data_IF_669874809187
#
_entry.id   IF_669874809187
#
_cell.length_a   1.000
_cell.length_b   1.000
_cell.length_c   1.000
_cell.angle_alpha   90.00
_cell.angle_beta   90.00
_cell.angle_gamma   90.00
#
_symmetry.space_group_name_H-M   'P 1'
#
loop_
_entity.id
_entity.type
_entity.pdbx_description
1 polymer ?
#
# COMPACT_ATOMS: atom_id res chain seq x y z
N UNK A 1 -0.19 11.97 -26.65
CA UNK A 1 -1.44 11.40 -26.24
C UNK A 1 -1.33 10.90 -24.91
N UNK A 2 -2.38 11.45 -23.84
CA UNK A 2 -1.69 10.53 -22.49
C UNK A 2 -2.23 8.80 -22.73
N UNK A 3 -1.61 7.96 -22.72
CA UNK A 3 -1.70 6.59 -22.37
C UNK A 3 -2.73 6.60 -21.41
N UNK A 4 -3.91 5.41 -21.48
CA UNK A 4 -4.08 4.87 -20.58
C UNK A 4 -3.98 4.28 -19.66
N UNK A 5 -3.58 4.26 -18.18
CA UNK A 5 -3.10 3.33 -17.13
C UNK A 5 -3.97 2.28 -17.55
N UNK A 6 -3.01 1.06 -16.77
CA UNK A 6 -3.34 -0.08 -16.63
C UNK A 6 -4.21 -0.85 -15.27
N UNK A 7 -5.31 -0.98 -15.50
CA UNK A 7 -6.19 -0.63 -13.86
C UNK A 7 -6.08 -2.48 -13.70
N UNK A 8 -5.65 -2.72 -12.12
CA UNK A 8 -5.85 -4.20 -11.96
C UNK A 8 -6.72 -4.41 -10.79
N UNK A 9 -7.75 -5.16 -11.32
CA UNK A 9 -8.85 -5.39 -10.02
C UNK A 9 -8.56 -6.63 -9.73
N UNK A 10 -9.00 -6.59 -8.24
CA UNK A 10 -8.55 -7.96 -7.26
C UNK A 10 -9.78 -8.32 -6.46
N UNK A 11 -10.86 -9.17 -6.80
CA UNK A 11 -11.80 -9.31 -5.69
C UNK A 11 -11.09 -10.95 -5.20
N UNK A 12 -11.53 -10.39 -3.97
CA UNK A 12 -11.04 -11.82 -2.60
C UNK A 12 -11.06 -11.78 -1.55
N UNK A 13 -11.36 -13.04 -0.83
CA UNK A 13 -11.84 -13.34 0.04
C UNK A 13 -10.80 -12.40 1.13
N UNK A 14 -10.85 -11.72 1.80
CA UNK A 14 -10.38 -10.65 3.11
C UNK A 14 -9.51 -11.77 4.26
N UNK A 15 -8.30 -11.46 4.08
CA UNK A 15 -6.95 -11.56 5.02
C UNK A 15 -6.18 -11.22 5.51
N UNK A 16 -5.49 -11.58 6.52
CA UNK A 16 -4.57 -10.90 7.29
C UNK A 16 -3.37 -10.27 6.41
N UNK A 17 -3.21 -8.88 6.37
CA UNK A 17 -1.82 -8.43 5.75
C UNK A 17 -1.75 -8.49 3.76
N UNK A 18 -3.62 -8.71 3.04
CA UNK A 18 -3.62 -8.86 2.17
C UNK A 18 -3.26 -7.20 1.39
N UNK A 19 -3.45 -6.04 1.61
CA UNK A 19 -3.09 -4.82 1.35
C UNK A 19 -1.42 -4.74 1.26
N UNK A 20 -0.67 -5.24 2.65
CA UNK A 20 0.75 -5.84 2.44
C UNK A 20 0.92 -6.59 1.12
N UNK A 21 0.32 -8.06 1.11
CA UNK A 21 0.85 -9.03 -0.07
C UNK A 21 0.71 -8.77 -1.22
N UNK A 22 -0.57 -7.84 -1.35
CA UNK A 22 -0.53 -7.39 -3.16
C UNK A 22 0.23 -6.59 -3.68
N UNK A 23 0.46 -5.34 -2.42
CA UNK A 23 1.56 -4.25 -2.88
C UNK A 23 2.69 -5.02 -3.21
N UNK A 24 3.42 -5.45 -2.03
CA UNK A 24 4.53 -6.03 -2.48
C UNK A 24 4.55 -7.25 -3.99
N UNK A 25 3.60 -7.60 -3.76
CA UNK A 25 3.78 -8.86 -5.11
C UNK A 25 3.76 -7.42 -6.14
N UNK A 26 2.98 -6.68 -6.42
CA UNK A 26 3.05 -5.33 -7.67
C UNK A 26 4.58 -4.96 -7.62
N UNK A 27 4.94 -4.59 -6.68
CA UNK A 27 6.63 -3.90 -6.29
C UNK A 27 7.47 -4.71 -7.16
N UNK A 28 7.29 -6.16 -6.64
CA UNK A 28 8.69 -6.94 -7.07
C UNK A 28 7.95 -7.25 -8.71
N UNK A 29 7.08 -7.05 -9.29
CA UNK A 29 7.01 -7.14 -10.58
C UNK A 29 7.40 -5.62 -11.38
N UNK A 30 7.87 -4.97 -10.58
CA UNK A 30 8.44 -3.80 -11.32
C UNK A 30 7.25 -2.69 -11.63
N UNK A 31 6.08 -2.78 -10.91
CA UNK A 31 4.74 -2.10 -11.46
C UNK A 31 5.06 -0.60 -10.24
N UNK A 32 4.53 0.35 -10.77
CA UNK A 32 4.33 1.46 -10.07
C UNK A 32 2.70 1.90 -9.90
N UNK A 33 2.57 2.15 -8.54
CA UNK A 33 1.03 2.20 -8.16
C UNK A 33 0.79 3.84 -8.03
N UNK A 34 0.00 4.35 -8.81
CA UNK A 34 -0.82 5.84 -9.24
C UNK A 34 -1.86 6.14 -8.36
N UNK A 35 -2.71 5.34 -8.70
CA UNK A 35 -3.89 5.16 -7.54
C UNK A 35 -4.35 4.16 -7.39
N UNK A 36 -5.09 3.95 -6.22
CA UNK A 36 -5.96 2.87 -5.71
C UNK A 36 -6.95 2.74 -4.65
N UNK A 37 -8.09 1.58 -4.79
CA UNK A 37 -9.11 1.68 -3.89
C UNK A 37 -8.94 0.47 -3.21
N UNK A 38 -9.36 0.65 -2.07
CA UNK A 38 -9.42 -0.84 -1.21
C UNK A 38 -10.79 -1.06 -0.72
N UNK A 39 -11.62 -1.66 -0.72
CA UNK A 39 -12.79 -1.48 0.16
C UNK A 39 -13.17 -3.09 0.24
N UNK A 40 -13.20 -3.47 1.78
CA UNK A 40 -12.95 -4.88 2.67
C UNK A 40 -14.58 -4.65 2.68
N UNK A 41 -15.51 -5.50 2.55
CA UNK A 41 -16.59 -5.05 2.51
C UNK A 41 -17.05 -6.49 4.18
N UNK A 42 -17.83 -5.92 4.13
CA UNK A 42 -18.63 -6.85 5.63
C UNK A 42 -18.88 -8.21 5.43
N UNK A 43 -18.66 -8.83 4.36
CA UNK A 43 -18.57 -10.22 4.07
C UNK A 43 -17.83 -11.27 3.92
N UNK A 44 -16.76 -10.29 4.03
CA UNK A 44 -15.49 -11.02 3.99
C UNK A 44 -14.40 -10.87 2.76
N UNK A 45 -15.19 -10.05 2.08
CA UNK A 45 -14.43 -10.08 0.83
C UNK A 45 -13.80 -8.60 0.84
N UNK A 46 -12.81 -8.57 0.11
CA UNK A 46 -12.49 -6.91 -0.61
C UNK A 46 -12.51 -7.00 -2.25
N UNK A 47 -12.77 -5.65 -2.53
CA UNK A 47 -12.41 -6.18 -3.95
C UNK A 47 -11.42 -4.57 -3.73
N UNK A 48 -10.40 -4.42 -4.57
CA UNK A 48 -9.02 -3.60 -4.65
C UNK A 48 -9.32 -3.21 -5.99
N UNK A 49 -8.89 -1.97 -6.60
CA UNK A 49 -8.67 -1.38 -7.72
C UNK A 49 -7.35 -1.08 -7.77
N UNK A 50 -6.17 -1.17 -8.41
CA UNK A 50 -4.80 -0.20 -8.65
C UNK A 50 -4.91 0.36 -9.85
N UNK A 51 -4.11 1.20 -10.33
CA UNK A 51 -3.94 2.09 -11.30
C UNK A 51 -2.34 1.76 -11.55
N UNK A 52 -2.22 1.44 -12.09
CA UNK A 52 -0.61 1.20 -12.35
C UNK A 52 0.44 1.29 -13.57
N UNK A 53 1.57 1.76 -13.67
CA UNK A 53 2.67 2.08 -14.90
C UNK A 53 3.38 1.33 -14.41
N UNK A 54 4.41 0.69 -15.35
CA UNK A 54 5.84 -0.50 -15.18
C UNK A 54 6.56 1.37 -14.74
N UNK A 55 7.82 0.86 -14.74
CA UNK A 55 9.00 1.69 -14.15
C UNK A 55 9.41 2.38 -15.37
N UNK A 56 9.59 2.09 -16.40
CA UNK A 56 9.37 3.21 -17.70
C UNK A 56 8.36 4.42 -17.16
N UNK A 57 7.24 4.35 -16.46
CA UNK A 57 5.87 5.56 -16.55
C UNK A 57 5.35 5.19 -17.83
N UNK A 58 5.11 3.77 -18.42
CA UNK A 58 4.37 4.05 -19.72
C UNK A 58 3.76 2.36 -19.16
N UNK A 59 2.33 1.92 -19.89
CA UNK A 59 1.18 1.42 -19.32
C UNK A 59 1.64 0.04 -20.31
N UNK A 60 0.80 -0.79 -19.46
CA UNK A 60 1.20 -2.35 -19.45
C UNK A 60 0.61 -2.75 -21.21
N UNK A 61 1.18 -2.54 -22.35
CA UNK A 61 0.51 -3.65 -22.95
C UNK A 61 0.70 -4.88 -23.66
N UNK A 62 1.64 -5.18 -23.63
CA UNK A 62 2.08 -6.54 -23.85
C UNK A 62 1.41 -7.61 -22.87
N UNK A 63 0.97 -8.54 -24.02
CA UNK A 63 0.18 -9.65 -23.26
C UNK A 63 0.36 -10.85 -22.74
N UNK A 64 2.15 -10.61 -22.85
CA UNK A 64 2.61 -12.03 -22.08
C UNK A 64 3.27 -11.26 -20.69
N UNK A 65 3.51 -10.32 -20.83
CA UNK A 65 3.46 -9.65 -19.44
C UNK A 65 1.97 -9.36 -18.63
N UNK A 66 1.16 -9.18 -18.73
CA UNK A 66 -0.13 -9.01 -18.48
C UNK A 66 -0.41 -10.53 -17.70
N UNK A 67 0.07 -11.89 -18.43
CA UNK A 67 -0.22 -12.75 -17.80
C UNK A 67 1.09 -13.30 -16.77
N UNK A 68 2.22 -13.06 -17.19
CA UNK A 68 2.90 -12.66 -15.81
C UNK A 68 2.50 -12.51 -14.85
N UNK A 69 2.14 -10.80 -15.35
CA UNK A 69 1.52 -10.09 -13.45
C UNK A 69 -0.09 -10.91 -13.05
N UNK A 70 -0.26 -11.96 -13.79
CA UNK A 70 -1.58 -12.16 -13.40
C UNK A 70 -1.53 -13.67 -12.71
N UNK A 71 -0.31 -14.10 -13.01
CA UNK A 71 0.22 -15.60 -12.70
C UNK A 71 0.96 -14.97 -11.55
N UNK A 72 1.81 -14.24 -11.16
CA UNK A 72 2.46 -14.20 -9.86
C UNK A 72 1.60 -13.38 -9.11
N UNK A 73 0.57 -12.71 -9.54
CA UNK A 73 -0.61 -12.27 -8.20
C UNK A 73 -1.35 -13.71 -7.65
N UNK A 74 -2.14 -14.12 -8.51
CA UNK A 74 -2.71 -15.46 -8.31
C UNK A 74 -1.96 -16.66 -7.47
N UNK A 75 -0.25 -16.94 -7.52
CA UNK A 75 0.62 -17.82 -6.88
C UNK A 75 0.24 -16.74 -5.37
N UNK A 76 0.38 -15.62 -5.42
CA UNK A 76 0.55 -15.03 -3.83
C UNK A 76 -1.04 -15.05 -3.15
N UNK A 77 -1.88 -14.65 -3.84
CA UNK A 77 -3.23 -14.96 -3.14
C UNK A 77 -3.84 -16.24 -3.26
N UNK A 78 -3.63 -17.17 -3.28
CA UNK A 78 -3.63 -18.57 -3.69
C UNK A 78 -2.85 -19.34 -1.71
N UNK A 79 -2.18 -18.69 -1.58
CA UNK A 79 -1.69 -18.90 -0.39
C UNK A 79 -1.30 -18.37 0.51
N UNK A 80 -2.79 -18.43 1.77
CA UNK A 80 -2.94 -17.98 2.67
C UNK A 80 -1.77 -17.79 3.72
N UNK A 81 -1.20 -18.16 4.02
CA UNK A 81 0.71 -18.51 4.92
C UNK A 81 1.68 -18.17 4.21
N UNK A 82 1.18 -17.40 3.26
CA UNK A 82 2.76 -16.90 3.25
C UNK A 82 3.01 -15.46 2.72
N UNK A 83 4.27 -15.26 3.54
CA UNK A 83 4.46 -13.97 4.48
C UNK A 83 4.54 -12.77 2.81
N UNK A 84 4.39 -12.08 2.90
CA UNK A 84 4.79 -10.91 1.76
C UNK A 84 6.25 -10.91 1.48
N UNK A 85 6.44 -10.61 0.04
CA UNK A 85 7.37 -10.41 -0.51
C UNK A 85 8.08 -9.40 0.02
N UNK A 86 9.35 -9.71 -0.13
CA UNK A 86 10.64 -8.80 0.72
C UNK A 86 10.54 -7.48 -0.69
N UNK A 87 10.32 -6.26 0.06
CA UNK A 87 10.43 -5.36 -1.15
C UNK A 87 11.68 -5.56 -1.93
N UNK A 88 11.43 -5.89 -3.46
CA UNK A 88 12.60 -5.51 -3.79
C UNK A 88 13.57 -4.23 -5.08
N UNK A 89 12.46 -3.28 -4.59
CA UNK A 89 13.40 -2.07 -5.33
C UNK A 89 14.19 -1.19 -3.69
N UNK A 90 15.05 -1.36 -3.92
CA UNK A 90 16.21 -0.09 -3.44
C UNK A 90 15.68 1.65 -3.98
N UNK A 91 15.37 2.65 -2.65
CA UNK A 91 16.12 4.06 -3.13
C UNK A 91 16.86 4.16 -3.88
N UNK A 92 17.10 4.89 -4.80
CA UNK A 92 18.17 5.44 -5.04
C UNK A 92 18.50 6.59 -4.02
N UNK A 93 20.29 6.65 -4.69
CA UNK A 93 20.80 7.65 -3.68
C UNK A 93 20.33 9.11 -3.75
N UNK A 94 20.11 9.75 -5.22
CA UNK A 94 19.75 10.84 -5.98
C UNK A 94 18.13 11.18 -5.13
N UNK A 95 17.10 10.26 -5.24
CA UNK A 95 15.95 9.87 -4.85
C UNK A 95 15.95 10.85 -3.20
N UNK A 96 17.02 10.68 -2.60
CA UNK A 96 17.64 10.59 -1.11
C UNK A 96 17.54 12.26 -0.72
N UNK A 97 18.10 13.29 -2.13
CA UNK A 97 18.37 14.79 -2.04
C UNK A 97 16.71 15.37 -1.81
N UNK A 98 15.91 15.15 -1.88
CA UNK A 98 14.68 15.76 -2.25
C UNK A 98 13.39 14.97 -1.44
N UNK A 99 13.42 15.46 0.06
CA UNK A 99 12.38 14.53 0.89
C UNK A 99 11.10 16.13 1.23
N UNK A 100 10.22 16.37 0.88
CA UNK A 100 9.37 16.25 2.06
C UNK A 100 9.05 15.80 3.08
N UNK A 101 9.72 15.85 4.84
CA UNK A 101 8.90 15.00 5.63
C UNK A 101 7.59 14.21 5.82
N UNK A 102 8.06 12.76 5.93
CA UNK A 102 6.76 12.07 6.38
C UNK A 102 5.50 12.48 7.41
N UNK A 103 4.73 13.24 6.75
CA UNK A 103 3.31 13.56 7.67
C UNK A 103 2.07 12.36 7.49
N UNK A 104 1.85 11.85 9.19
CA UNK A 104 1.38 11.18 9.67
C UNK A 104 0.15 11.59 10.77
N UNK A 105 -1.05 12.07 10.40
CA UNK A 105 -2.35 12.49 11.50
C UNK A 105 -3.55 11.18 11.10
N UNK A 106 -3.66 10.89 12.71
CA UNK A 106 -4.97 10.19 13.02
C UNK A 106 -6.33 10.88 13.51
N UNK A 107 -7.04 10.32 13.09
CA UNK A 107 -8.68 10.78 13.63
C UNK A 107 -9.38 9.75 13.70
N UNK A 108 -10.62 9.77 14.32
CA UNK A 108 -11.82 8.61 14.66
C UNK A 108 -12.53 8.96 13.62
N UNK A 109 -12.86 8.03 12.85
CA UNK A 109 -14.46 7.53 11.75
C UNK A 109 -15.42 7.09 13.36
N UNK A 110 -15.84 8.15 13.98
CA UNK A 110 -17.43 7.38 14.56
C UNK A 110 -18.15 6.64 14.00
N UNK A 111 -18.72 7.02 12.81
CA UNK A 111 -19.58 6.99 12.14
C UNK A 111 -19.94 5.24 11.84
N UNK A 112 -18.35 4.98 11.56
CA UNK A 112 -17.65 3.56 11.16
C UNK A 112 -16.82 2.65 12.56
N UNK A 113 -16.45 3.47 13.38
CA UNK A 113 -15.85 3.13 14.48
C UNK A 113 -14.29 2.65 13.90
N UNK A 114 -13.61 2.88 12.95
CA UNK A 114 -12.53 3.00 12.29
C UNK A 114 -11.45 4.19 12.78
N UNK A 115 -10.29 4.06 13.09
CA UNK A 115 -8.96 4.90 13.17
C UNK A 115 -8.98 5.22 11.27
N UNK A 116 -9.05 6.79 10.71
CA UNK A 116 -8.59 7.40 9.65
C UNK A 116 -6.91 7.66 10.38
N UNK A 117 -6.22 7.64 9.27
CA UNK A 117 -4.76 7.65 8.65
C UNK A 117 -4.55 8.66 7.93
N UNK A 118 -4.19 9.60 7.74
CA UNK A 118 -4.22 10.61 7.04
C UNK A 118 -2.29 10.53 6.51
N UNK A 119 -2.23 10.13 5.34
CA UNK A 119 -0.64 9.67 5.34
C UNK A 119 -0.13 10.92 4.19
N UNK A 120 1.16 12.12 4.33
CA UNK A 120 1.15 12.72 3.65
C UNK A 120 3.01 12.36 3.83
N UNK A 121 3.49 11.72 2.37
CA UNK A 121 5.07 11.79 1.77
C UNK A 121 5.45 12.12 0.56
N UNK A 122 6.43 11.91 0.14
CA UNK A 122 7.23 11.91 -1.21
C UNK A 122 6.52 10.75 -2.20
N UNK A 123 6.24 10.38 -3.38
CA UNK A 123 5.80 9.40 -3.90
C UNK A 123 7.13 8.72 -4.44
N UNK A 124 7.52 7.45 -4.09
CA UNK A 124 8.74 6.69 -4.44
C UNK A 124 8.45 5.17 -5.06
N UNK A 125 8.97 4.62 -5.76
CA UNK A 125 8.42 3.35 -6.07
C UNK A 125 8.71 2.42 -4.86
N UNK A 126 7.83 1.18 -4.68
CA UNK A 126 7.59 0.52 -3.25
C UNK A 126 6.82 1.37 -2.20
N UNK A 127 6.46 2.95 -2.46
CA UNK A 127 5.41 3.45 -1.24
C UNK A 127 4.57 2.62 -0.63
N UNK A 128 3.92 2.20 -1.44
CA UNK A 128 2.48 1.30 -0.56
C UNK A 128 3.13 -0.22 0.16
N UNK A 129 4.13 -0.31 -0.45
CA UNK A 129 4.83 -1.72 -0.20
C UNK A 129 5.18 -1.66 1.10
N UNK A 130 5.90 -0.54 1.52
CA UNK A 130 6.78 -0.16 2.89
C UNK A 130 5.03 0.61 4.02
N UNK A 131 4.22 1.35 3.84
CA UNK A 131 2.88 1.32 4.10
C UNK A 131 2.35 -0.16 4.71
N UNK A 132 1.67 -0.91 4.06
CA UNK A 132 1.80 -2.40 4.05
C UNK A 132 2.75 -2.80 5.36
N UNK A 133 3.73 -2.72 5.01
CA UNK A 133 4.64 -3.43 5.77
C UNK A 133 4.37 -3.01 7.67
N UNK A 134 4.63 -1.59 7.81
CA UNK A 134 4.22 -0.72 9.14
C UNK A 134 2.97 -0.75 9.51
N UNK A 135 1.78 -1.49 8.89
CA UNK A 135 0.97 -1.76 9.12
C UNK A 135 0.72 -3.15 9.64
N UNK A 136 1.40 -4.03 8.82
CA UNK A 136 1.60 -5.37 9.28
C UNK A 136 2.21 -5.60 10.64
N UNK A 137 3.62 -4.58 10.94
CA UNK A 137 4.45 -4.91 12.33
C UNK A 137 3.99 -4.74 13.44
N UNK A 138 2.64 -3.57 13.29
CA UNK A 138 2.04 -2.52 14.01
C UNK A 138 0.80 -3.39 14.44
N UNK A 139 0.43 -4.74 13.68
CA UNK A 139 -1.07 -5.27 13.80
C UNK A 139 -2.03 -4.55 13.62
N UNK A 140 -1.61 -3.70 12.26
CA UNK A 140 -2.84 -3.00 11.89
C UNK A 140 -3.40 -3.36 11.05
N UNK A 141 -5.13 -3.97 11.03
CA UNK A 141 -6.11 -4.07 9.51
C UNK A 141 -6.51 -2.91 8.60
N UNK A 142 -5.89 -3.34 7.64
CA UNK A 142 -6.79 -2.17 6.59
C UNK A 142 -8.42 -2.52 6.50
N UNK A 143 -8.94 -1.55 6.05
CA UNK A 143 -10.84 -1.96 5.88
C UNK A 143 -11.29 -1.26 4.47
N UNK A 144 -10.29 0.06 4.11
CA UNK A 144 -10.50 0.57 3.26
C UNK A 144 -9.43 1.87 2.92
N UNK A 145 -8.89 2.51 1.80
CA UNK A 145 -7.75 2.67 1.28
C UNK A 145 -7.86 3.79 0.04
N UNK A 146 -7.99 5.18 0.08
CA UNK A 146 -7.82 5.62 -1.36
C UNK A 146 -6.44 6.17 -1.23
N UNK A 147 -6.19 5.96 -2.26
CA UNK A 147 -4.06 6.08 -2.48
C UNK A 147 -4.36 7.08 -3.97
N UNK A 148 -4.17 8.08 -3.60
CA UNK A 148 -3.82 9.02 -4.75
C UNK A 148 -2.55 10.03 -4.59
N UNK A 149 -1.78 9.81 -6.44
CA UNK A 149 -0.44 10.64 -6.13
C UNK A 149 -0.67 11.49 -7.02
N UNK A 150 -0.18 12.90 -6.21
CA UNK A 150 -0.48 14.28 -7.52
C UNK A 150 0.86 14.88 -6.91
N UNK A 151 1.45 14.40 -8.90
CA UNK A 151 2.94 14.99 -9.15
C UNK A 151 3.96 13.76 -8.43
N UNK A 152 4.82 14.61 -7.45
CA UNK A 152 5.36 13.35 -6.95
C UNK A 152 5.13 13.65 -5.19
N UNK A 153 4.15 13.79 -4.44
CA UNK A 153 3.31 14.00 -3.67
C UNK A 153 2.39 12.68 -3.17
N UNK A 154 2.34 12.24 -2.43
CA UNK A 154 1.04 11.22 -2.12
C UNK A 154 0.36 11.82 -0.77
N UNK A 155 -1.35 11.91 -1.27
CA UNK A 155 -1.95 12.01 -0.07
C UNK A 155 -3.29 10.87 0.20
N UNK A 156 -2.41 10.11 1.17
CA UNK A 156 -3.06 8.92 1.22
C UNK A 156 -4.08 8.97 2.37
N UNK A 157 -5.20 8.17 1.81
CA UNK A 157 -5.91 8.21 3.22
C UNK A 157 -6.39 6.21 3.58
N UNK A 158 -6.27 5.82 5.11
CA UNK A 158 -6.38 5.20 5.23
C UNK A 158 -7.72 4.39 6.25
N UNK A 159 -8.23 3.66 6.36
CA UNK A 159 -9.49 2.97 7.47
C UNK A 159 -9.47 2.01 7.91
N UNK A 160 -8.60 1.91 9.20
CA UNK A 160 -7.89 1.06 9.80
C UNK A 160 -8.43 0.80 11.11
N UNK A 161 -8.23 -0.83 11.86
CA UNK A 161 -8.33 -1.35 13.03
C UNK A 161 -7.59 -2.20 13.96
N UNK A 162 -7.69 -2.37 14.76
CA UNK A 162 -6.43 -2.92 15.59
C UNK A 162 -7.16 -4.63 15.10
N UNK A 163 -6.59 -5.84 15.31
CA UNK A 163 -6.56 -7.34 15.14
C UNK A 163 -7.98 -7.80 15.73
N UNK A 164 -8.50 -6.90 16.57
CA UNK A 164 -9.70 -6.72 17.69
C UNK A 164 -10.75 -6.01 17.21
N UNK A 165 -10.52 -5.59 15.68
CA UNK A 165 -11.53 -4.80 15.05
C UNK A 165 -12.02 -3.48 15.69
N UNK A 166 -11.31 -3.08 16.54
CA UNK A 166 -11.53 -1.42 17.49
C UNK A 166 -10.64 -0.51 16.40
N UNK A 167 -11.29 0.94 17.28
CA UNK A 167 -10.24 2.07 16.89
C UNK A 167 -9.11 1.75 17.43
N UNK A 168 -8.10 2.17 17.05
CA UNK A 168 -6.63 2.08 17.51
C UNK A 168 -6.96 3.29 18.87
N UNK A 169 -7.24 4.06 18.72
CA UNK A 169 -8.06 4.72 19.48
C UNK A 169 -6.82 4.89 21.31
N UNK A 170 -5.97 4.58 20.94
CA UNK A 170 -4.53 5.15 22.10
C UNK A 170 -3.27 5.58 21.45
N UNK A 171 -3.21 6.51 21.87
CA UNK A 171 -1.60 7.56 21.99
C UNK A 171 -0.19 6.60 21.66
N UNK A 172 -0.40 5.21 22.45
CA UNK A 172 1.06 4.27 21.91
C UNK A 172 0.78 3.70 20.89
N UNK A 173 -0.30 3.44 20.47
CA UNK A 173 -1.00 2.80 19.46
C UNK A 173 -0.31 4.19 18.06
N UNK A 174 -1.07 4.90 18.20
CA UNK A 174 -0.29 5.99 17.11
C UNK A 174 0.78 6.48 17.13
N UNK A 175 1.72 6.60 18.15
CA UNK A 175 3.04 6.88 18.20
C UNK A 175 3.61 5.78 17.79
N UNK A 176 3.27 4.19 18.46
CA UNK A 176 4.30 3.30 17.64
C UNK A 176 3.91 3.37 15.75
N UNK A 177 2.25 3.24 15.66
CA UNK A 177 1.95 3.37 13.94
C UNK A 177 2.84 4.04 13.46
N UNK A 178 3.02 5.62 13.85
CA UNK A 178 3.83 6.83 13.25
C UNK A 178 5.22 6.38 13.45
N UNK A 179 5.89 6.20 14.44
CA UNK A 179 7.14 5.84 14.17
C UNK A 179 7.46 4.97 12.97
N UNK A 180 6.66 3.91 12.92
CA UNK A 180 6.78 2.96 11.58
C UNK A 180 6.87 3.18 10.91
N UNK A 181 5.73 4.02 10.11
CA UNK A 181 5.41 4.55 9.18
C UNK A 181 6.95 5.45 8.58
N UNK A 182 6.99 6.61 9.45
CA UNK A 182 8.27 7.42 9.22
C UNK A 182 9.68 6.47 9.16
N UNK A 183 10.24 5.66 9.67
CA UNK A 183 10.71 4.97 9.84
C UNK A 183 11.36 4.22 8.20
N UNK A 184 9.62 3.74 7.98
CA UNK A 184 9.55 2.57 6.43
C UNK A 184 9.73 3.97 5.68
N UNK A 185 9.51 4.54 5.65
CA UNK A 185 9.33 5.92 4.64
C UNK A 185 10.51 6.72 4.95
N UNK A 186 10.50 7.29 5.83
CA UNK A 186 11.77 8.03 5.56
C UNK A 186 13.02 7.91 5.79
N UNK A 187 13.87 6.58 6.11
CA UNK A 187 14.38 5.32 6.76
C UNK A 187 15.47 5.08 4.78
N UNK A 188 16.29 5.94 4.53
CA UNK A 188 17.19 5.57 3.91
C UNK A 188 18.10 4.25 4.55
N UNK A 189 17.61 2.89 5.01
CA UNK A 189 18.53 2.27 5.13
C UNK A 189 19.65 1.76 4.11
N UNK A 190 20.94 1.93 4.91
CA UNK A 190 22.40 1.57 4.66
C UNK A 190 21.85 0.08 5.11
N UNK A 191 22.75 -0.58 3.99
CA UNK A 191 23.26 -1.76 3.77
C UNK A 191 24.62 -1.25 2.75
#
# INVERSE_FOLDING_TARGET
MPYRPTEIFIYTRDQDNLFALITSALDQLGLTIFDARIITGHSGYTLDSFTVLEDTGLPIQDRSRIKEIVNTLLHYLQRSDSPPPIPARHISRIQKAFQMPTEVAFSENTATGRTVVDLVSWDRPGLLCRVGQAFMSCGVQLHNAKIATIGARVEDVFFVTDRENRPLNDPVKYAALREALIAQLDSAKED
#
